data_IF_007014698481
#
_entry.id   IF_007014698481
#
_cell.length_a   1.000
_cell.length_b   1.000
_cell.length_c   1.000
_cell.angle_alpha   90.00
_cell.angle_beta   90.00
_cell.angle_gamma   90.00
#
_symmetry.space_group_name_H-M   'P 1'
#
loop_
_entity.id
_entity.type
_entity.pdbx_description
1 polymer ?
#
# COMPACT_ATOMS: atom_id res chain seq x y z
N UNK A 1 2.14 16.77 7.43
CA UNK A 1 2.19 15.28 7.37
C UNK A 1 1.16 14.82 8.11
N UNK A 2 0.71 13.83 7.55
CA UNK A 2 -0.41 13.23 8.51
C UNK A 2 -0.34 11.68 8.70
N UNK A 3 -0.45 11.78 9.91
CA UNK A 3 0.12 10.00 10.31
C UNK A 3 -1.16 8.86 9.51
N UNK A 4 -0.49 7.75 9.07
CA UNK A 4 -1.09 6.67 8.48
C UNK A 4 -1.28 5.12 8.73
N UNK A 5 -1.79 4.86 8.95
CA UNK A 5 -2.01 3.14 8.78
C UNK A 5 -2.28 2.46 7.59
N UNK A 6 -1.81 1.42 7.62
CA UNK A 6 -2.34 0.69 6.47
C UNK A 6 -3.05 -0.42 7.05
N UNK A 7 -4.60 -0.32 6.35
CA UNK A 7 -6.04 -0.97 6.82
C UNK A 7 -5.88 -1.86 5.88
N UNK A 8 -5.27 -1.90 4.51
CA UNK A 8 -6.03 -3.27 3.83
C UNK A 8 -4.86 -3.29 2.47
N UNK A 9 -5.20 -4.57 2.05
CA UNK A 9 -4.42 -5.41 0.73
C UNK A 9 -5.51 -5.70 0.38
N UNK A 10 -6.33 -5.70 -0.88
CA UNK A 10 -6.95 -5.88 -1.74
C UNK A 10 -6.23 -6.69 -2.99
N UNK A 11 -6.48 -7.36 -3.58
CA UNK A 11 -5.86 -8.43 -4.63
C UNK A 11 -7.06 -9.04 -5.14
N UNK A 12 -7.34 -9.25 -6.47
CA UNK A 12 -7.99 -10.19 -7.24
C UNK A 12 -7.20 -11.50 -7.68
N UNK A 13 -7.98 -12.88 -7.70
CA UNK A 13 -7.26 -13.72 -8.09
C UNK A 13 -6.66 -13.50 -10.05
N UNK A 14 -7.63 -12.92 -10.29
CA UNK A 14 -7.49 -12.67 -12.03
C UNK A 14 -6.92 -11.39 -12.27
N UNK A 15 -6.38 -10.78 -11.59
CA UNK A 15 -5.73 -9.30 -11.46
C UNK A 15 -3.81 -9.73 -11.11
N UNK A 16 -3.00 -8.96 -11.89
CA UNK A 16 -1.93 -8.62 -11.61
C UNK A 16 -1.51 -7.97 -10.45
N UNK A 17 -2.73 -6.72 -10.24
CA UNK A 17 -2.73 -5.92 -9.66
C UNK A 17 -2.89 -5.61 -7.92
N UNK A 18 -2.99 -5.06 -7.24
CA UNK A 18 -3.23 -5.02 -6.13
C UNK A 18 -3.63 -3.64 -5.10
N UNK A 19 -4.12 -3.68 -4.69
CA UNK A 19 -4.69 -2.37 -4.42
C UNK A 19 -4.32 -2.38 -2.71
N UNK A 20 -3.17 -0.91 -2.25
CA UNK A 20 -2.94 -1.26 -1.18
C UNK A 20 -3.60 0.25 -0.66
N UNK A 21 -4.50 -0.39 0.88
CA UNK A 21 -5.35 1.27 1.24
C UNK A 21 -4.64 1.36 2.70
N UNK A 22 -4.77 2.76 2.72
CA UNK A 22 -4.38 3.74 4.54
C UNK A 22 -5.62 4.49 4.33
N UNK A 23 -5.84 4.35 5.80
CA UNK A 23 -6.24 5.13 6.64
C UNK A 23 -5.41 6.02 7.39
N UNK A 24 -5.93 7.47 7.29
CA UNK A 24 -5.22 8.41 8.33
C UNK A 24 -5.94 8.30 9.56
N UNK A 25 -4.86 8.11 10.31
CA UNK A 25 -4.97 7.68 12.23
C UNK A 25 -6.04 8.61 13.00
N UNK A 26 -6.33 10.16 12.39
CA UNK A 26 -6.54 11.13 13.18
C UNK A 26 -7.66 11.60 12.59
N UNK A 27 -8.25 11.17 11.40
CA UNK A 27 -9.06 11.62 10.69
C UNK A 27 -10.19 10.60 10.12
N UNK A 28 -10.76 10.65 9.47
CA UNK A 28 -12.36 10.27 8.45
C UNK A 28 -11.77 9.59 7.00
N UNK A 29 -10.40 9.80 6.66
CA UNK A 29 -9.66 9.75 5.66
C UNK A 29 -8.93 8.48 5.21
N UNK A 30 -9.35 8.11 3.87
CA UNK A 30 -8.57 6.69 3.03
C UNK A 30 -7.89 7.40 2.00
N UNK A 31 -7.01 6.54 1.74
CA UNK A 31 -6.19 6.84 0.44
C UNK A 31 -6.11 5.42 -0.10
N UNK A 32 -5.77 5.21 -1.30
CA UNK A 32 -5.76 4.35 -1.78
C UNK A 32 -4.79 4.38 -3.01
N UNK A 33 -3.92 3.58 -3.33
CA UNK A 33 -3.25 3.40 -4.78
C UNK A 33 -3.22 1.59 -4.78
N UNK A 34 -2.69 1.52 -6.85
CA UNK A 34 -2.58 0.10 -7.15
C UNK A 34 -1.08 0.05 -6.87
N UNK A 35 -0.52 -1.29 -6.63
CA UNK A 35 0.59 -1.43 -6.53
C UNK A 35 0.40 -3.39 -7.86
N UNK A 36 2.11 -3.88 -8.12
CA UNK A 36 2.27 -5.14 -8.17
C UNK A 36 1.67 -5.43 -7.23
N UNK A 37 1.01 -7.14 -8.32
CA UNK A 37 0.53 -7.99 -6.61
C UNK A 37 1.69 -8.86 -6.43
N UNK A 38 2.51 -9.00 -7.08
CA UNK A 38 4.04 -9.95 -6.57
C UNK A 38 4.71 -8.72 -5.43
N UNK A 39 4.93 -7.56 -5.71
CA UNK A 39 5.78 -6.76 -4.96
C UNK A 39 4.93 -6.56 -3.66
N UNK A 40 3.39 -6.67 -3.89
CA UNK A 40 2.80 -6.43 -2.25
C UNK A 40 2.44 -7.93 -1.83
N UNK A 41 3.05 -8.68 -2.02
CA UNK A 41 3.42 -9.84 -0.96
C UNK A 41 3.99 -10.09 0.04
N UNK A 42 4.66 -9.22 -0.18
CA UNK A 42 5.97 -8.74 1.30
C UNK A 42 5.18 -7.99 2.18
N UNK A 43 4.48 -6.84 1.60
CA UNK A 43 3.53 -5.81 2.67
C UNK A 43 2.49 -6.80 3.43
N UNK A 44 1.52 -8.08 2.59
CA UNK A 44 0.71 -8.87 2.96
C UNK A 44 0.90 -9.30 4.51
N UNK A 45 2.83 -10.14 4.27
CA UNK A 45 3.06 -10.66 5.26
C UNK A 45 3.29 -10.33 6.42
N UNK A 46 3.91 -8.58 5.86
CA UNK A 46 4.13 -8.16 6.98
C UNK A 46 3.09 -7.50 8.00
N UNK A 47 1.58 -7.12 7.33
CA UNK A 47 0.30 -6.92 7.39
C UNK A 47 -0.19 -8.18 9.00
N UNK A 48 0.14 -9.32 8.31
CA UNK A 48 -0.56 -10.50 9.07
C UNK A 48 0.46 -11.25 10.33
N UNK A 49 0.94 -10.25 10.60
CA UNK A 49 2.25 -10.50 12.01
C UNK A 49 3.20 -11.88 11.98
N UNK A 50 2.80 -12.30 10.55
CA UNK A 50 3.85 -13.44 10.45
C UNK A 50 5.15 -12.88 10.92
N UNK A 51 5.73 -13.56 11.93
CA UNK A 51 7.28 -13.43 11.83
C UNK A 51 7.64 -14.65 11.29
N UNK A 52 7.59 -14.03 9.70
CA UNK A 52 8.07 -14.47 8.95
C UNK A 52 9.42 -14.44 8.63
N UNK A 53 10.24 -15.16 8.79
CA UNK A 53 11.82 -15.31 8.29
C UNK A 53 12.12 -15.27 7.45
N UNK A 54 11.02 -15.54 6.41
CA UNK A 54 11.05 -15.87 4.64
C UNK A 54 10.85 -14.48 4.44
N UNK A 55 11.59 -13.01 4.51
CA UNK A 55 12.01 -12.10 3.56
C UNK A 55 13.52 -11.68 3.98
N UNK A 56 14.35 -12.58 2.74
CA UNK A 56 15.78 -12.66 3.05
C UNK A 56 16.13 -10.62 2.90
N UNK A 57 15.19 -9.71 1.83
CA UNK A 57 15.84 -8.81 1.40
C UNK A 57 15.60 -7.54 2.77
N UNK A 58 14.43 -7.87 3.02
CA UNK A 58 14.06 -7.15 4.47
C UNK A 58 15.04 -7.29 5.31
N UNK A 59 15.56 -8.31 5.71
CA UNK A 59 16.76 -9.10 6.82
C UNK A 59 17.88 -8.81 6.05
N UNK A 60 18.18 -8.24 5.33
CA UNK A 60 19.40 -7.79 4.62
C UNK A 60 19.63 -6.63 4.91
N UNK A 61 17.98 -5.92 4.19
CA UNK A 61 18.17 -4.07 4.54
C UNK A 61 18.47 -3.64 6.28
N UNK A 62 17.43 -4.13 6.86
CA UNK A 62 18.11 -4.15 8.36
C UNK A 62 19.03 -4.46 8.85
N UNK A 63 19.65 -5.36 8.45
CA UNK A 63 21.53 -5.76 8.80
C UNK A 63 21.97 -4.91 8.08
N UNK A 64 22.09 -4.44 7.28
CA UNK A 64 22.53 -3.20 6.37
C UNK A 64 22.77 -2.04 7.04
N UNK A 65 21.61 -1.85 7.51
CA UNK A 65 21.23 0.00 8.19
C UNK A 65 21.71 -0.62 9.61
N UNK A 66 21.90 -1.51 10.49
CA UNK A 66 22.29 -2.08 11.79
C UNK A 66 23.86 -2.25 11.22
N UNK A 67 24.58 -2.11 10.72
CA UNK A 67 25.96 -2.45 10.59
C UNK A 67 26.36 -0.77 10.36
N UNK A 68 25.54 -0.44 9.28
CA UNK A 68 26.01 1.53 9.13
C UNK A 68 25.59 1.97 10.08
N UNK A 69 25.38 1.68 11.60
CA UNK A 69 24.79 2.70 12.82
C UNK A 69 23.48 3.65 12.37
N UNK A 70 22.64 3.07 11.34
CA UNK A 70 21.97 3.98 11.02
C UNK A 70 20.30 3.40 11.01
N UNK A 71 19.55 4.31 11.88
CA UNK A 71 18.01 4.20 12.12
C UNK A 71 17.01 4.30 11.22
N UNK A 72 16.02 3.63 10.84
CA UNK A 72 14.96 4.17 9.80
C UNK A 72 13.99 4.71 11.36
N UNK A 73 13.41 6.10 10.99
CA UNK A 73 13.00 6.53 11.48
C UNK A 73 11.32 6.89 11.52
N UNK A 74 10.86 6.93 9.75
CA UNK A 74 9.70 7.05 9.74
C UNK A 74 9.75 6.80 8.30
N UNK A 75 8.22 6.58 7.42
CA UNK A 75 8.16 6.59 5.62
C UNK A 75 7.00 7.84 5.57
N UNK A 76 7.37 7.99 4.49
CA UNK A 76 6.88 9.28 3.78
C UNK A 76 6.08 9.58 2.90
N UNK A 77 4.72 9.03 2.25
CA UNK A 77 4.04 8.90 1.19
C UNK A 77 3.90 10.56 0.26
N UNK A 78 4.02 10.51 -1.13
CA UNK A 78 4.23 11.62 -1.67
C UNK A 78 3.41 11.38 -2.53
N UNK A 79 2.91 12.52 -3.75
CA UNK A 79 2.68 12.24 -5.00
C UNK A 79 3.34 12.54 -5.62
N UNK A 80 4.06 11.79 -7.18
CA UNK A 80 4.37 11.62 -7.81
C UNK A 80 3.75 11.90 -8.94
N UNK A 81 2.94 12.63 -8.67
CA UNK A 81 1.92 13.10 -10.27
C UNK A 81 1.74 11.94 -11.16
N UNK A 82 1.74 11.88 -12.53
CA UNK A 82 1.45 11.23 -13.41
C UNK A 82 2.16 9.63 -12.97
N UNK A 83 3.28 9.64 -12.40
CA UNK A 83 3.60 8.00 -11.76
C UNK A 83 3.12 7.47 -10.63
N UNK A 84 1.79 8.53 -9.92
CA UNK A 84 1.01 8.06 -8.67
C UNK A 84 1.66 8.33 -7.63
N UNK A 85 2.03 7.10 -6.68
CA UNK A 85 2.77 7.91 -5.12
C UNK A 85 4.23 7.07 -5.33
N UNK A 86 4.98 8.29 -4.45
CA UNK A 86 6.28 7.90 -4.31
C UNK A 86 6.17 7.64 -3.01
N UNK A 87 7.25 6.84 -2.23
CA UNK A 87 7.53 6.71 -0.58
C UNK A 87 9.27 7.21 -0.64
N UNK A 88 8.97 7.91 0.41
CA UNK A 88 10.47 8.06 1.08
C UNK A 88 10.55 8.06 2.06
N UNK A 89 11.97 6.90 2.72
CA UNK A 89 12.51 6.31 3.76
C UNK A 89 13.33 7.61 4.41
N UNK A 90 13.09 7.73 5.79
CA UNK A 90 13.90 8.37 6.68
C UNK A 90 14.87 7.96 7.09
N UNK A 91 16.05 8.05 7.12
CA UNK A 91 17.16 7.54 8.12
C UNK A 91 17.55 8.44 8.88
N UNK A 92 18.05 7.93 10.42
CA UNK A 92 19.14 8.59 11.21
C UNK A 92 20.18 8.13 11.20
N UNK A 93 21.01 8.69 11.02
CA UNK A 93 22.76 8.09 11.71
C UNK A 93 23.60 9.47 12.04
N UNK A 94 23.92 8.71 13.31
CA UNK A 94 25.64 10.42 14.10
C UNK A 94 25.38 11.71 13.94
N UNK A 95 23.07 12.15 14.10
CA UNK A 95 23.08 13.22 13.84
C UNK A 95 22.92 13.82 12.30
N UNK A 96 22.88 12.78 11.50
CA UNK A 96 22.63 13.31 10.14
C UNK A 96 21.14 12.16 9.49
N UNK A 97 20.74 13.40 8.95
CA UNK A 97 19.14 12.69 8.62
C UNK A 97 19.36 12.81 6.83
N UNK A 98 19.17 11.50 6.65
CA UNK A 98 19.32 10.58 5.15
C UNK A 98 17.88 10.61 4.74
N UNK A 99 17.64 10.48 3.73
CA UNK A 99 16.33 10.02 2.70
C UNK A 99 16.67 9.17 1.56
N UNK A 100 15.59 8.10 1.65
CA UNK A 100 15.97 7.09 0.46
C UNK A 100 14.76 7.18 -0.31
N UNK A 101 14.91 7.47 -1.50
CA UNK A 101 13.63 7.02 -2.74
C UNK A 101 12.90 5.30 -2.54
N UNK A 102 11.53 4.97 -2.54
CA UNK A 102 11.98 3.82 -2.09
C UNK A 102 10.58 3.13 -2.79
N UNK A 103 10.21 2.21 -3.37
CA UNK A 103 8.93 1.87 -3.77
C UNK A 103 7.95 1.44 -2.76
N UNK A 104 6.62 2.10 -3.11
CA UNK A 104 5.64 2.21 -1.91
C UNK A 104 4.95 1.11 -0.79
N UNK A 105 5.06 -0.43 -1.92
CA UNK A 105 4.54 -1.33 -0.92
C UNK A 105 6.09 -1.82 0.03
N UNK A 106 7.36 -1.12 -0.38
CA UNK A 106 8.36 -2.11 0.09
C UNK A 106 8.55 -0.96 1.13
N UNK A 107 8.75 0.18 0.95
CA UNK A 107 8.27 1.16 2.25
C UNK A 107 7.87 0.92 3.32
N UNK A 108 6.45 0.83 2.87
CA UNK A 108 5.52 0.09 3.87
C UNK A 108 5.54 -1.45 4.81
N UNK A 109 5.97 -2.32 3.71
CA UNK A 109 6.37 -3.58 4.86
C UNK A 109 8.04 -2.99 5.59
N UNK A 110 8.61 -2.46 5.62
CA UNK A 110 10.12 -2.40 6.07
C UNK A 110 9.45 -0.95 7.14
N UNK A 111 8.35 -0.48 6.80
CA UNK A 111 8.10 0.75 8.29
C UNK A 111 7.24 -0.12 9.22
N UNK A 112 6.25 -1.12 8.35
CA UNK A 112 5.71 -2.05 9.51
C UNK A 112 6.43 -2.61 10.78
N UNK A 113 7.65 -3.73 9.59
CA UNK A 113 8.95 -4.46 10.04
C UNK A 113 9.37 -3.56 11.32
N UNK A 114 10.10 -2.30 10.94
CA UNK A 114 10.51 -1.67 11.91
C UNK A 114 10.05 -0.83 13.16
N UNK A 115 8.64 -1.03 12.85
CA UNK A 115 7.62 0.03 13.78
C UNK A 115 7.67 1.18 13.74
N UNK A 116 7.97 1.85 12.40
CA UNK A 116 8.18 3.68 12.83
C UNK A 116 7.33 3.86 11.97
N UNK A 117 6.68 5.08 12.36
CA UNK A 117 5.18 5.52 11.57
C UNK A 117 5.76 5.80 10.06
N UNK A 118 4.19 5.91 9.42
CA UNK A 118 4.21 6.13 8.25
C UNK A 118 3.25 7.09 7.90
N UNK A 119 3.52 8.62 7.29
CA UNK A 119 2.86 9.69 6.74
C UNK A 119 2.85 9.89 5.53
N UNK A 120 1.68 10.66 5.04
CA UNK A 120 1.40 11.29 4.11
C UNK A 120 1.33 12.66 3.65
N UNK A 121 1.72 13.35 3.13
CA UNK A 121 1.94 14.60 2.53
C UNK A 121 0.19 15.40 1.86
N UNK A 122 0.63 16.66 1.71
CA UNK A 122 -0.86 17.28 1.82
C UNK A 122 -1.29 16.75 0.35
N UNK A 123 -0.37 16.76 -0.45
CA UNK A 123 -0.39 16.25 -2.25
C UNK A 123 -0.75 14.73 -2.28
N UNK A 124 -0.25 13.51 -1.73
CA UNK A 124 -0.51 12.60 -1.48
C UNK A 124 -1.99 12.02 -0.99
N UNK A 125 -2.75 13.22 -0.01
CA UNK A 125 -3.80 13.18 0.43
C UNK A 125 -5.01 13.98 -0.68
N UNK A 126 -4.21 14.85 -1.33
CA UNK A 126 -5.25 15.45 -2.61
C UNK A 126 -6.13 14.39 -3.24
N UNK A 127 -5.91 13.09 -3.45
CA UNK A 127 -6.07 11.52 -3.92
C UNK A 127 -6.80 11.30 -2.93
N UNK A 128 -7.16 11.71 -1.29
CA UNK A 128 -7.93 10.62 -0.19
C UNK A 128 -9.33 10.83 -0.39
N UNK A 129 -10.14 9.84 -0.47
CA UNK A 129 -11.56 9.98 -0.07
C UNK A 129 -12.16 10.00 2.09
N UNK A 130 -12.92 10.46 1.73
CA UNK A 130 -13.53 10.49 2.90
C UNK A 130 -13.76 8.70 2.98
N UNK A 131 -13.82 8.21 4.59
CA UNK A 131 -14.59 7.15 4.50
C UNK A 131 -16.16 7.40 4.86
N UNK A 132 -17.08 6.77 3.87
CA UNK A 132 -18.09 6.64 3.74
C UNK A 132 -18.18 5.46 4.73
N UNK A 133 -18.93 5.53 6.44
CA UNK A 133 -18.97 4.79 6.52
C UNK A 133 -18.58 3.62 7.38
N UNK A 134 -18.31 2.96 8.13
CA UNK A 134 -17.56 1.82 8.80
C UNK A 134 -18.44 0.72 8.33
N UNK A 135 -17.83 0.10 7.61
CA UNK A 135 -18.53 -0.99 7.19
C UNK A 135 -18.29 -1.33 5.45
N UNK A 136 -18.20 -0.35 4.70
CA UNK A 136 -18.28 -0.65 3.64
C UNK A 136 -17.01 -0.69 2.67
N UNK A 137 -15.97 -1.13 3.23
CA UNK A 137 -14.54 -1.19 2.18
C UNK A 137 -14.33 -2.31 1.89
N UNK A 138 -15.22 -3.46 2.72
CA UNK A 138 -14.64 -5.14 2.31
C UNK A 138 -15.91 -6.11 2.77
N UNK A 139 -17.12 -5.38 2.67
CA UNK A 139 -18.10 -6.25 2.32
C UNK A 139 -18.19 -6.68 0.88
N UNK A 140 -18.03 -7.68 0.76
CA UNK A 140 -18.59 -7.99 -0.76
C UNK A 140 -19.67 -7.60 -1.20
N UNK A 141 -19.86 -6.68 -2.17
CA UNK A 141 -20.94 -6.28 -2.65
C UNK A 141 -22.51 -6.79 -2.52
N UNK A 142 -23.59 -5.39 -2.81
CA UNK A 142 -24.57 -6.57 -2.29
C UNK A 142 -24.96 -7.75 -3.22
N UNK A 143 -25.87 -8.68 -2.47
CA UNK A 143 -25.54 -10.07 -2.91
C UNK A 143 -25.88 -10.10 -4.12
N UNK A 144 -26.83 -8.87 -4.97
CA UNK A 144 -27.10 -8.89 -6.42
C UNK A 144 -26.00 -8.97 -6.90
N UNK A 145 -24.90 -7.86 -6.59
CA UNK A 145 -23.67 -7.87 -7.14
C UNK A 145 -22.54 -8.59 -7.00
N UNK A 146 -22.50 -9.40 -6.05
CA UNK A 146 -22.19 -10.65 -6.03
C UNK A 146 -22.34 -11.77 -7.32
N UNK A 147 -23.46 -12.35 -7.24
CA UNK A 147 -24.39 -12.51 -7.75
C UNK A 147 -24.05 -12.36 -9.28
N UNK A 148 -23.92 -10.88 -9.71
CA UNK A 148 -23.80 -10.53 -10.91
C UNK A 148 -22.10 -10.98 -11.75
N UNK A 149 -21.35 -10.63 -10.43
CA UNK A 149 -19.85 -11.09 -11.12
C UNK A 149 -19.39 -12.50 -10.98
N UNK A 150 -20.53 -13.30 -10.36
CA UNK A 150 -20.58 -14.75 -10.52
C UNK A 150 -20.74 -15.04 -11.93
N UNK A 151 -21.89 -14.16 -12.45
CA UNK A 151 -22.82 -14.74 -13.62
C UNK A 151 -22.07 -14.15 -15.10
N UNK A 152 -21.07 -13.48 -14.50
CA UNK A 152 -20.24 -12.20 -15.57
C UNK A 152 -19.43 -13.09 -16.44
N UNK A 153 -19.70 -13.56 -17.96
CA UNK A 153 -18.34 -14.01 -18.58
C UNK A 153 -17.31 -13.03 -19.03
N UNK A 154 -16.35 -13.69 -19.52
CA UNK A 154 -15.23 -12.70 -20.06
C UNK A 154 -15.85 -12.10 -21.83
N UNK A 155 -16.83 -13.09 -21.94
CA UNK A 155 -17.52 -12.60 -23.34
C UNK A 155 -18.60 -11.83 -23.31
N UNK A 156 -18.77 -10.93 -22.38
CA UNK A 156 -19.76 -10.03 -22.00
C UNK A 156 -19.22 -8.97 -22.42
N UNK A 157 -17.65 -8.88 -22.06
CA UNK A 157 -16.81 -7.64 -22.56
C UNK A 157 -16.30 -7.36 -24.06
N UNK A 158 -16.55 -8.35 -24.62
CA UNK A 158 -16.26 -8.08 -26.03
C UNK A 158 -16.92 -7.07 -26.85
N UNK A 159 -15.96 -6.15 -27.51
CA UNK A 159 -16.73 -5.08 -28.28
C UNK A 159 -17.81 -5.74 -29.45
N UNK A 160 -18.76 -5.86 -29.41
CA UNK A 160 -19.66 -6.55 -30.38
C UNK A 160 -19.67 -5.63 -31.51
N UNK A 161 -18.86 -6.39 -32.86
CA UNK A 161 -18.42 -5.86 -33.76
C UNK A 161 -19.79 -5.38 -34.62
N UNK A 162 -19.80 -4.35 -34.85
CA UNK A 162 -20.99 -3.43 -35.65
C UNK A 162 -21.29 -4.41 -36.89
N UNK A 163 -22.26 -4.59 -37.52
CA UNK A 163 -23.24 -5.35 -38.75
C UNK A 163 -22.94 -4.48 -39.78
N UNK A 164 -22.15 -4.31 -40.87
CA UNK A 164 -21.61 -3.52 -41.84
C UNK A 164 -23.62 -3.19 -42.58
#
# INVERSE_FOLDING_TARGET
MTPMRVRALLSSSDNERAVVVLEAVAQRLQFAFSADRHETRRLGRALDGAECTCNPIYDFIESSLSALQAAMTRVVLDDAGASGIRAVIWLERADVCLTIPCYPPDALGLALRAKVPIYATAAALAHARPLTTTGDVLRPGPPEVRRWLEEVSPDDFRPRADPE
#
